data_IF_302957215187
#
_entry.id   IF_302957215187
#
_cell.length_a   1.000
_cell.length_b   1.000
_cell.length_c   1.000
_cell.angle_alpha   90.00
_cell.angle_beta   90.00
_cell.angle_gamma   90.00
#
_symmetry.space_group_name_H-M   'P 1'
#
loop_
_entity.id
_entity.type
_entity.pdbx_description
1 polymer ?
#
# COMPACT_ATOMS: atom_id res chain seq x y z
N UNK A 1 -35.29 -54.61 -27.27
CA UNK A 1 -34.26 -53.55 -27.06
C UNK A 1 -34.58 -52.06 -26.22
N UNK A 2 -33.59 -52.42 -25.48
CA UNK A 2 -33.88 -51.15 -23.67
C UNK A 2 -33.02 -49.89 -24.86
N UNK A 3 -33.34 -49.09 -24.80
CA UNK A 3 -32.69 -47.63 -24.81
C UNK A 3 -31.97 -47.15 -23.67
N UNK A 4 -30.94 -47.38 -23.04
CA UNK A 4 -30.50 -46.95 -21.86
C UNK A 4 -29.92 -45.20 -21.72
N UNK A 5 -31.19 -44.98 -21.17
CA UNK A 5 -31.05 -43.32 -21.36
C UNK A 5 -30.62 -42.56 -20.03
N UNK A 6 -29.16 -43.26 -19.76
CA UNK A 6 -28.43 -42.65 -18.79
C UNK A 6 -26.52 -41.94 -18.79
N UNK A 7 -27.42 -40.91 -19.38
CA UNK A 7 -26.61 -39.26 -19.54
C UNK A 7 -26.74 -38.65 -18.90
N UNK A 8 -26.73 -38.86 -16.58
CA UNK A 8 -26.98 -37.88 -16.29
C UNK A 8 -26.02 -36.85 -16.34
N UNK A 9 -26.21 -35.94 -17.07
CA UNK A 9 -25.23 -34.16 -17.27
C UNK A 9 -25.29 -33.39 -15.62
N UNK A 10 -23.43 -34.46 -15.12
CA UNK A 10 -22.89 -34.37 -13.76
C UNK A 10 -22.45 -32.71 -14.37
N UNK A 11 -22.78 -31.40 -15.51
CA UNK A 11 -22.08 -30.75 -15.50
C UNK A 11 -22.96 -29.52 -14.41
N UNK A 12 -22.72 -29.62 -13.07
CA UNK A 12 -22.66 -28.55 -11.85
C UNK A 12 -21.50 -27.65 -11.58
N UNK A 13 -21.56 -26.35 -11.36
CA UNK A 13 -21.10 -25.59 -12.43
C UNK A 13 -19.57 -25.13 -11.54
N UNK A 14 -18.87 -25.49 -12.58
CA UNK A 14 -17.50 -24.48 -12.35
C UNK A 14 -17.48 -22.82 -12.05
N UNK A 15 -18.84 -22.39 -12.41
CA UNK A 15 -19.00 -20.81 -12.14
C UNK A 15 -18.80 -21.08 -10.44
N UNK A 16 -19.22 -21.52 -9.29
CA UNK A 16 -19.33 -21.39 -8.18
C UNK A 16 -18.17 -21.14 -7.63
N UNK A 17 -16.70 -22.01 -8.15
CA UNK A 17 -15.73 -22.03 -7.87
C UNK A 17 -14.51 -20.74 -8.42
N UNK A 18 -15.46 -19.78 -9.41
CA UNK A 18 -14.79 -18.86 -9.77
C UNK A 18 -14.34 -17.49 -9.20
N UNK A 19 -15.20 -17.78 -7.78
CA UNK A 19 -16.19 -16.29 -7.67
C UNK A 19 -15.52 -16.42 -5.54
N UNK A 20 -14.21 -17.20 -5.25
CA UNK A 20 -13.50 -16.72 -4.13
C UNK A 20 -12.44 -15.57 -4.99
N UNK A 21 -13.08 -14.46 -5.15
CA UNK A 21 -12.05 -13.27 -5.38
C UNK A 21 -11.21 -12.94 -4.11
N UNK A 22 -10.42 -12.63 -4.38
CA UNK A 22 -9.88 -12.24 -3.25
C UNK A 22 -10.53 -10.92 -2.66
N UNK A 23 -11.10 -11.33 -1.39
CA UNK A 23 -11.54 -10.26 -0.32
C UNK A 23 -10.75 -9.34 0.00
N UNK A 24 -9.91 -8.65 -1.09
CA UNK A 24 -9.03 -7.67 -0.65
C UNK A 24 -9.85 -6.65 0.95
N UNK A 25 -9.82 -6.93 2.41
CA UNK A 25 -10.57 -6.04 2.82
C UNK A 25 -9.88 -4.52 2.67
N UNK A 26 -10.49 -4.04 2.73
CA UNK A 26 -10.59 -2.13 2.58
C UNK A 26 -9.49 -1.68 4.04
N UNK A 27 -9.75 -2.60 5.23
CA UNK A 27 -8.95 -2.38 6.42
C UNK A 27 -7.38 -3.02 6.26
N UNK A 28 -7.38 -4.08 5.33
CA UNK A 28 -5.99 -4.05 4.64
C UNK A 28 -5.36 -3.26 3.97
N UNK A 29 -5.81 -2.57 3.24
CA UNK A 29 -5.13 -1.14 2.62
C UNK A 29 -5.16 -0.30 3.56
N UNK A 30 -5.95 0.37 4.42
CA UNK A 30 -5.78 0.95 5.99
C UNK A 30 -4.62 0.71 6.35
N UNK A 31 -4.34 -0.84 7.19
CA UNK A 31 -3.33 -1.20 7.71
C UNK A 31 -1.58 -1.09 6.80
N UNK A 32 -1.48 -1.35 5.77
CA UNK A 32 -0.95 -0.93 4.49
C UNK A 32 -0.38 0.33 4.73
N UNK A 33 -1.62 1.47 4.56
CA UNK A 33 -1.12 2.59 4.15
C UNK A 33 -0.61 2.85 5.87
N UNK A 34 -1.13 2.90 6.61
CA UNK A 34 -0.76 3.09 8.23
C UNK A 34 0.95 3.02 8.63
N UNK A 35 1.04 1.74 8.01
CA UNK A 35 2.21 1.26 8.44
C UNK A 35 3.32 1.77 7.54
N UNK A 36 3.05 1.83 6.48
CA UNK A 36 3.98 2.20 5.47
C UNK A 36 4.24 4.13 6.12
N UNK A 37 3.47 4.89 6.61
CA UNK A 37 3.34 6.65 6.75
C UNK A 37 4.18 6.06 8.39
N UNK A 38 3.95 5.60 9.31
CA UNK A 38 4.71 5.15 10.07
C UNK A 38 6.48 5.15 9.38
N UNK A 39 6.60 4.04 9.34
CA UNK A 39 8.08 3.61 8.56
C UNK A 39 9.10 4.54 8.22
N UNK A 40 7.43 5.31 6.93
CA UNK A 40 8.35 6.67 6.21
C UNK A 40 8.65 7.87 7.71
N UNK A 41 7.96 8.47 8.41
CA UNK A 41 8.30 8.90 9.01
C UNK A 41 9.15 9.09 10.01
N UNK A 42 9.22 7.87 10.33
CA UNK A 42 10.42 7.43 10.78
C UNK A 42 11.80 7.53 10.68
N UNK A 43 12.05 6.76 9.36
CA UNK A 43 13.26 7.28 8.79
C UNK A 43 13.10 8.96 8.35
N UNK A 44 12.46 9.28 7.85
CA UNK A 44 12.53 10.96 7.35
C UNK A 44 12.75 11.86 8.98
N UNK A 45 12.70 11.60 10.02
CA UNK A 45 13.20 11.97 11.16
C UNK A 45 14.55 11.78 11.73
N UNK A 46 15.15 10.59 11.11
CA UNK A 46 16.34 10.38 11.23
C UNK A 46 17.56 11.16 10.42
N UNK A 47 16.74 11.10 8.67
CA UNK A 47 17.12 11.79 7.57
C UNK A 47 17.63 13.42 7.44
N UNK A 48 18.43 13.93 7.28
CA UNK A 48 18.84 15.63 7.57
C UNK A 48 18.55 16.34 8.52
N UNK A 49 18.41 15.30 9.89
CA UNK A 49 18.78 15.69 11.61
C UNK A 49 17.42 16.89 11.71
N UNK A 50 16.26 16.27 11.01
CA UNK A 50 15.61 16.96 11.23
C UNK A 50 14.47 16.58 12.31
N UNK A 51 14.83 15.81 13.25
CA UNK A 51 14.25 15.46 15.03
C UNK A 51 15.36 15.83 15.34
N UNK A 52 16.67 15.81 15.49
CA UNK A 52 17.96 16.43 16.06
C UNK A 52 17.53 18.24 16.23
N UNK A 53 16.99 18.73 14.83
CA UNK A 53 16.71 20.09 14.80
C UNK A 53 15.42 20.68 15.03
N UNK A 54 14.55 19.81 15.16
CA UNK A 54 13.39 19.84 15.53
C UNK A 54 13.30 20.22 17.62
N UNK A 55 13.87 19.09 17.82
CA UNK A 55 13.88 18.23 19.54
C UNK A 55 15.40 18.77 20.36
N UNK A 56 16.44 18.20 19.45
CA UNK A 56 17.32 17.95 20.31
C UNK A 56 17.85 19.58 20.47
N UNK A 57 17.82 20.40 19.42
CA UNK A 57 18.81 21.85 19.10
C UNK A 57 17.73 22.83 19.83
N UNK A 58 16.48 22.51 20.29
CA UNK A 58 15.84 23.16 20.66
C UNK A 58 15.46 23.02 22.15
N UNK A 59 15.77 21.67 22.82
CA UNK A 59 15.69 21.89 24.42
C UNK A 59 16.49 22.60 25.14
N UNK A 60 16.32 22.90 26.12
CA UNK A 60 16.82 23.75 27.49
C UNK A 60 17.10 23.21 28.68
N UNK A 61 16.42 21.60 28.50
CA UNK A 61 16.22 20.93 29.42
C UNK A 61 15.70 19.37 29.22
N UNK A 62 16.02 18.77 30.45
CA UNK A 62 15.14 17.31 29.72
C UNK A 62 14.06 17.39 29.83
N UNK A 63 12.99 17.73 30.80
CA UNK A 63 11.43 17.98 31.00
C UNK A 63 11.34 18.83 29.46
N UNK A 64 11.90 19.74 29.05
CA UNK A 64 11.69 20.50 27.44
C UNK A 64 11.70 19.27 26.32
N UNK A 65 13.03 18.12 26.30
CA UNK A 65 13.13 17.40 25.34
C UNK A 65 12.52 16.34 24.74
N UNK A 66 11.56 15.93 26.65
CA UNK A 66 10.40 15.12 26.41
C UNK A 66 9.13 15.68 25.78
N UNK A 67 8.88 16.98 26.13
CA UNK A 67 7.86 17.64 25.90
C UNK A 67 8.22 17.75 23.82
N UNK A 68 9.06 17.95 23.57
CA UNK A 68 9.24 18.15 22.30
C UNK A 68 9.48 17.08 21.80
N UNK A 69 9.80 16.01 21.99
CA UNK A 69 9.87 14.74 21.25
C UNK A 69 8.25 14.17 21.16
N UNK A 70 7.43 14.27 22.10
CA UNK A 70 6.21 14.19 22.34
C UNK A 70 5.42 14.92 21.24
N UNK A 71 5.77 16.01 21.63
CA UNK A 71 5.33 16.91 20.10
C UNK A 71 5.43 16.76 18.57
N UNK A 72 6.42 16.17 18.41
CA UNK A 72 6.71 15.49 17.59
C UNK A 72 6.27 14.49 17.05
N UNK A 73 6.16 13.81 17.72
CA UNK A 73 5.41 12.38 17.59
C UNK A 73 4.04 12.65 17.42
N UNK A 74 3.55 13.73 17.94
CA UNK A 74 1.70 13.76 18.25
C UNK A 74 1.68 14.46 16.53
N UNK A 75 2.40 15.32 16.52
CA UNK A 75 2.37 15.76 15.13
C UNK A 75 2.38 15.08 13.43
N UNK A 76 3.49 13.89 13.74
CA UNK A 76 3.50 13.16 12.80
C UNK A 76 2.00 12.50 12.98
N UNK A 77 1.62 11.51 13.87
CA UNK A 77 0.53 11.27 14.37
C UNK A 77 -0.48 11.65 13.67
N UNK A 78 -1.04 13.19 13.72
CA UNK A 78 -1.63 13.37 13.24
C UNK A 78 -2.10 13.84 11.90
N UNK A 79 -0.83 14.42 11.08
CA UNK A 79 -0.70 13.86 9.95
C UNK A 79 -1.25 12.11 9.03
N UNK A 80 -1.02 11.72 9.67
CA UNK A 80 -0.88 10.02 9.15
C UNK A 80 -2.54 10.10 8.70
N UNK A 81 -3.44 10.37 9.04
CA UNK A 81 -4.83 10.36 8.70
C UNK A 81 -5.37 10.74 7.62
N UNK A 82 -4.52 11.92 7.31
CA UNK A 82 -5.03 12.70 6.46
C UNK A 82 -4.75 11.73 5.15
N UNK A 83 -3.31 11.33 5.15
CA UNK A 83 -2.91 10.61 3.99
C UNK A 83 -3.33 9.42 3.74
N UNK A 84 -3.88 8.59 4.84
CA UNK A 84 -4.75 7.72 4.38
C UNK A 84 -5.73 7.78 3.93
N UNK A 85 -6.49 8.83 4.70
CA UNK A 85 -8.07 9.05 3.47
C UNK A 85 -8.01 9.41 2.58
N UNK A 86 -6.70 9.91 1.86
CA UNK A 86 -6.54 10.60 0.19
C UNK A 86 -5.70 9.13 -0.09
N UNK A 87 -4.88 8.56 0.27
CA UNK A 87 -4.34 7.45 -0.80
C UNK A 87 -4.87 6.10 -0.61
N UNK A 88 -6.06 5.54 0.27
CA UNK A 88 -6.38 4.36 0.64
C UNK A 88 -7.40 4.28 -0.04
N UNK A 89 -8.23 5.02 -0.89
CA UNK A 89 -9.37 4.94 -1.90
C UNK A 89 -8.76 4.79 -3.29
N UNK A 90 -7.55 5.45 -3.63
CA UNK A 90 -7.40 5.00 -5.10
C UNK A 90 -6.74 3.28 -5.14
N UNK A 91 -5.24 3.29 -3.98
CA UNK A 91 -5.57 1.83 -4.18
C UNK A 91 -6.01 1.00 -3.72
N UNK A 92 -7.40 0.80 -2.92
CA UNK A 92 -8.11 -0.21 -2.95
C UNK A 92 -8.64 0.03 -4.30
N UNK A 93 -9.31 0.71 -4.92
CA UNK A 93 -10.16 0.32 -6.84
C UNK A 93 -8.65 -0.21 -7.64
N UNK A 94 -7.37 0.00 -7.17
CA UNK A 94 -6.10 -0.61 -8.01
C UNK A 94 -6.11 -1.95 -7.80
N UNK A 95 -6.57 -2.75 -6.48
CA UNK A 95 -6.57 -4.06 -6.14
C UNK A 95 -7.85 -4.37 -6.80
N UNK A 96 -8.69 -3.93 -7.17
CA UNK A 96 -9.97 -4.35 -7.87
C UNK A 96 -9.31 -4.49 -9.51
N UNK A 97 -8.84 -4.46 -9.86
CA UNK A 97 -8.28 -4.28 -11.44
C UNK A 97 -7.97 -5.61 -11.45
N UNK A 98 -8.99 -6.30 -12.79
CA UNK A 98 -8.92 -7.87 -13.06
C UNK A 98 -7.34 -8.21 -14.14
N UNK A 99 -7.24 -6.83 -14.83
CA UNK A 99 -6.22 -6.92 -15.90
C UNK A 99 -4.49 -6.34 -15.13
N UNK A 100 -3.97 -7.73 -15.64
CA UNK A 100 -2.42 -7.67 -14.66
C UNK A 100 -1.94 -5.99 -15.54
N UNK A 101 -1.64 -6.19 -16.85
CA UNK A 101 -1.19 -5.05 -16.98
C UNK A 101 -1.42 -3.96 -16.57
N UNK A 102 -3.09 -3.40 -16.64
CA UNK A 102 -3.75 -2.20 -16.26
C UNK A 102 -3.13 -1.99 -14.56
N UNK A 103 -2.91 -2.97 -13.74
CA UNK A 103 -3.15 -3.30 -12.08
C UNK A 103 -1.80 -2.78 -11.80
N UNK A 104 -0.67 -3.27 -12.61
CA UNK A 104 0.47 -2.85 -12.93
C UNK A 104 0.97 -1.28 -12.88
N UNK A 105 0.36 -1.12 -14.42
CA UNK A 105 0.63 0.04 -15.15
C UNK A 105 0.35 1.27 -13.92
N UNK A 106 -1.05 0.99 -13.28
CA UNK A 106 -1.83 2.01 -11.98
C UNK A 106 -1.14 1.88 -10.52
N UNK A 107 -0.57 1.00 -10.31
CA UNK A 107 0.36 0.80 -8.99
C UNK A 107 1.71 1.88 -9.36
N UNK A 108 2.35 1.70 -10.54
CA UNK A 108 2.97 2.69 -11.41
C UNK A 108 3.00 4.16 -10.84
N UNK A 109 1.92 4.57 -11.91
CA UNK A 109 1.53 5.34 -11.36
C UNK A 109 0.66 5.94 -10.30
N UNK A 110 0.21 5.48 -9.24
CA UNK A 110 0.06 5.59 -7.82
C UNK A 110 1.35 5.91 -6.98
N UNK A 111 2.19 4.98 -7.40
CA UNK A 111 3.36 5.20 -6.09
C UNK A 111 4.16 6.59 -7.06
N UNK A 112 4.23 6.72 -8.68
CA UNK A 112 4.91 8.04 -9.18
C UNK A 112 4.20 9.55 -8.37
N UNK A 113 2.44 9.22 -8.40
CA UNK A 113 1.81 10.51 -7.99
C UNK A 113 1.81 10.47 -6.37
N UNK A 114 2.22 9.45 -5.26
CA UNK A 114 2.97 9.66 -4.43
C UNK A 114 4.21 10.33 -4.03
N UNK A 115 5.06 9.95 -4.85
CA UNK A 115 6.30 10.69 -5.23
C UNK A 115 5.93 12.01 -5.08
N UNK A 116 5.30 12.21 -6.26
CA UNK A 116 5.12 14.00 -6.83
C UNK A 116 4.83 14.52 -5.87
N UNK A 117 3.42 14.10 -5.22
CA UNK A 117 3.00 14.77 -4.19
C UNK A 117 3.59 15.09 -3.04
N UNK A 118 4.72 14.35 -2.72
CA UNK A 118 5.71 14.44 -1.26
C UNK A 118 6.69 15.20 -1.73
N UNK A 119 7.02 15.17 -2.59
CA UNK A 119 8.28 16.24 -3.40
C UNK A 119 7.86 17.41 -3.34
N UNK A 120 6.64 17.93 -3.90
CA UNK A 120 6.03 19.15 -4.57
C UNK A 120 5.48 19.78 -2.89
N UNK A 121 5.06 18.94 -2.20
CA UNK A 121 4.34 19.56 -0.75
C UNK A 121 5.48 19.76 0.29
N UNK A 122 6.24 19.02 0.25
CA UNK A 122 7.61 18.96 1.49
C UNK A 122 8.90 19.31 1.39
N UNK A 123 9.50 19.01 -0.47
CA UNK A 123 11.35 19.27 -0.50
C UNK A 123 10.93 19.83 -1.85
N UNK A 124 10.46 20.85 -2.25
CA UNK A 124 10.43 21.36 -4.16
C UNK A 124 11.72 20.68 -4.52
N UNK A 125 13.06 21.55 -3.62
CA UNK A 125 13.92 21.65 -4.33
C UNK A 125 14.95 20.38 -3.77
N UNK A 126 14.45 19.12 -2.89
CA UNK A 126 15.12 18.06 -2.77
C UNK A 126 14.26 17.05 -2.78
N UNK A 127 14.36 15.99 -3.70
CA UNK A 127 13.70 15.01 -4.15
C UNK A 127 13.85 13.71 -3.33
N UNK A 128 14.87 13.54 -2.13
CA UNK A 128 14.99 12.60 -1.44
C UNK A 128 14.15 12.07 -0.78
N UNK A 129 13.63 12.95 -0.18
CA UNK A 129 11.89 12.67 0.79
C UNK A 129 11.11 11.81 -0.51
N UNK A 130 10.56 12.30 -1.60
CA UNK A 130 9.66 11.29 -2.60
C UNK A 130 11.04 9.95 -2.50
N UNK A 131 12.04 9.88 -2.75
CA UNK A 131 12.68 8.62 -2.76
C UNK A 131 12.28 7.86 -1.65
N UNK A 132 12.78 8.16 -0.44
CA UNK A 132 12.72 7.31 0.56
C UNK A 132 11.31 6.96 0.76
N UNK A 133 9.65 7.55 0.56
CA UNK A 133 8.71 7.44 0.46
C UNK A 133 7.92 6.14 -0.96
N UNK A 134 8.86 6.66 -1.56
CA UNK A 134 8.58 5.27 -2.86
C UNK A 134 9.06 4.33 -2.23
N UNK A 135 10.72 3.71 -1.93
CA UNK A 135 11.30 2.76 -1.86
C UNK A 135 10.51 1.96 -0.87
N UNK A 136 10.19 2.57 0.80
CA UNK A 136 9.87 1.95 1.76
C UNK A 136 8.21 1.69 1.45
N UNK A 137 7.45 2.62 0.04
CA UNK A 137 6.03 1.91 -0.15
C UNK A 137 6.16 0.67 -0.97
N UNK A 138 7.45 0.51 -1.94
CA UNK A 138 7.37 -0.77 -2.36
C UNK A 138 7.44 -1.76 -1.41
N UNK A 139 8.84 -2.01 -0.68
CA UNK A 139 9.15 -2.61 0.25
C UNK A 139 8.24 -3.29 1.04
N UNK A 140 6.70 -2.05 1.52
CA UNK A 140 6.19 -2.94 2.60
C UNK A 140 4.80 -3.14 1.92
N UNK A 141 4.32 -2.42 0.64
CA UNK A 141 3.50 -3.19 -0.43
C UNK A 141 3.84 -4.72 -0.38
N UNK A 142 5.27 -4.97 -0.65
CA UNK A 142 5.52 -6.56 -1.38
C UNK A 142 5.22 -7.11 -0.03
N UNK A 143 5.69 -6.82 1.26
CA UNK A 143 5.38 -7.33 2.71
C UNK A 143 4.05 -7.73 3.01
N UNK A 144 3.24 -6.79 2.37
CA UNK A 144 1.70 -6.79 2.47
C UNK A 144 0.84 -7.58 1.46
N UNK A 145 1.43 -7.69 0.71
CA UNK A 145 0.52 -7.79 -0.86
C UNK A 145 1.00 -8.91 -1.78
N UNK A 146 2.45 -9.63 -1.09
CA UNK A 146 3.00 -10.87 -1.87
C UNK A 146 1.82 -11.80 -1.98
N UNK A 147 1.23 -12.42 -0.92
CA UNK A 147 0.58 -13.40 -1.36
C UNK A 147 -0.56 -13.39 -1.78
N UNK A 148 -1.17 -12.18 -1.79
CA UNK A 148 -2.36 -11.67 -2.80
C UNK A 148 -2.47 -11.53 -4.06
N UNK A 149 -0.53 -11.56 -4.65
CA UNK A 149 -0.97 -11.44 -6.03
C UNK A 149 -2.16 -12.38 -6.31
N UNK A 150 -2.94 -11.62 -7.31
CA UNK A 150 -3.83 -12.48 -8.14
C UNK A 150 -3.40 -13.84 -9.02
N UNK A 151 -3.70 -14.62 -8.19
CA UNK A 151 -3.55 -16.17 -9.43
C UNK A 151 -3.81 -16.17 -10.91
N UNK A 152 -4.13 -14.98 -11.23
CA UNK A 152 -4.15 -14.49 -12.72
C UNK A 152 -2.80 -14.97 -13.97
N UNK A 153 -1.43 -15.33 -12.79
CA UNK A 153 -0.59 -15.63 -13.44
C UNK A 153 -0.59 -17.02 -13.64
N UNK A 154 -0.91 -17.97 -13.29
CA UNK A 154 -1.48 -19.27 -13.56
C UNK A 154 -2.64 -19.84 -14.55
N UNK A 155 -3.15 -18.98 -14.78
CA UNK A 155 -4.52 -19.61 -15.44
C UNK A 155 -4.35 -19.73 -17.13
N UNK A 156 -2.85 -18.55 -17.84
CA UNK A 156 -2.85 -18.81 -18.94
C UNK A 156 -2.24 -20.26 -19.61
N UNK A 157 -1.75 -21.16 -18.92
CA UNK A 157 -1.30 -22.13 -19.29
C UNK A 157 -2.06 -23.57 -19.75
N UNK A 158 -4.03 -23.10 -18.79
CA UNK A 158 -4.06 -24.35 -19.31
C UNK A 158 -5.26 -24.42 -20.21
N UNK A 159 -5.08 -23.33 -21.26
CA UNK A 159 -5.82 -23.01 -22.55
C UNK A 159 -4.80 -23.11 -24.07
N UNK A 160 -3.81 -23.50 -23.88
CA UNK A 160 -3.10 -24.12 -24.55
C UNK A 160 -2.52 -25.46 -25.02
N UNK A 161 -3.36 -26.00 -24.68
CA UNK A 161 -3.93 -27.92 -24.56
C UNK A 161 -4.98 -27.83 -25.47
#
# INVERSE_FOLDING_TARGET
MSFDFNRKNNHAPDSIARTKAMKINFFRCIKYLFIKYIAFFFVLAFIGNRFRDAVINNANSSMELVKLTIGYVLYILFYIPFLIIIFCIPIYLIFKIKNKFLYIFCLIVFFGAEYEIYTYLFSPSDGSPGIYNLVIGIVIYFIFFYKPIPNFLTKDKENCQ
#
